data_IF_676021918167
#
_entry.id   IF_676021918167
#
_cell.length_a   1.000
_cell.length_b   1.000
_cell.length_c   1.000
_cell.angle_alpha   90.00
_cell.angle_beta   90.00
_cell.angle_gamma   90.00
#
_symmetry.space_group_name_H-M   'P 1'
#
loop_
_entity.id
_entity.type
_entity.pdbx_description
1 polymer ?
#
# COMPACT_ATOMS: atom_id res chain seq x y z
N UNK A 1 -28.82 -4.96 23.63
CA UNK A 1 -26.97 -4.29 24.25
C UNK A 1 -26.03 -5.37 24.03
N UNK A 2 -26.51 -6.43 24.50
CA UNK A 2 -25.12 -7.43 24.57
C UNK A 2 -24.48 -8.08 23.66
N UNK A 3 -26.15 -8.56 22.39
CA UNK A 3 -26.10 -9.73 21.45
C UNK A 3 -25.73 -8.51 20.28
N UNK A 4 -25.82 -7.01 20.42
CA UNK A 4 -25.72 -6.46 19.55
C UNK A 4 -23.90 -6.22 19.54
N UNK A 5 -23.40 -6.03 20.98
CA UNK A 5 -21.85 -5.63 20.83
C UNK A 5 -21.41 -7.11 20.84
N UNK A 6 -21.57 -8.18 20.92
CA UNK A 6 -21.21 -9.60 20.47
C UNK A 6 -20.83 -9.70 19.13
N UNK A 7 -22.11 -9.44 18.66
CA UNK A 7 -21.91 -9.25 16.71
C UNK A 7 -21.42 -8.64 16.05
N UNK A 8 -21.28 -7.26 16.74
CA UNK A 8 -20.32 -6.69 16.19
C UNK A 8 -18.57 -7.12 16.62
N UNK A 9 -18.20 -7.45 17.36
CA UNK A 9 -17.03 -7.93 17.76
C UNK A 9 -16.77 -9.26 17.13
N UNK A 10 -17.88 -9.92 17.27
CA UNK A 10 -17.43 -11.66 16.10
C UNK A 10 -17.37 -11.14 14.31
N UNK A 11 -18.04 -9.93 14.34
CA UNK A 11 -17.68 -9.06 12.59
C UNK A 11 -16.54 -8.52 12.62
N UNK A 12 -16.20 -8.23 13.35
CA UNK A 12 -14.66 -7.00 13.88
C UNK A 12 -13.59 -8.77 13.31
N UNK A 13 -13.77 -9.59 14.44
CA UNK A 13 -12.82 -10.73 14.78
C UNK A 13 -12.71 -11.26 13.26
N UNK A 14 -13.77 -11.89 12.52
CA UNK A 14 -14.22 -12.56 11.48
C UNK A 14 -12.95 -11.20 10.09
N UNK A 15 -13.39 -9.85 10.34
CA UNK A 15 -12.72 -8.91 9.27
C UNK A 15 -11.10 -9.36 9.63
N UNK A 16 -10.47 -9.17 10.54
CA UNK A 16 -9.06 -9.41 11.14
C UNK A 16 -8.45 -10.51 10.39
N UNK A 17 -9.49 -11.68 10.70
CA UNK A 17 -9.37 -13.19 10.32
C UNK A 17 -9.12 -13.35 8.56
N UNK A 18 -9.57 -12.55 8.13
CA UNK A 18 -9.63 -12.73 6.11
C UNK A 18 -8.72 -11.78 5.95
N UNK A 19 -8.10 -10.52 6.75
CA UNK A 19 -6.95 -9.59 6.57
C UNK A 19 -5.95 -10.40 6.78
N UNK A 20 -5.79 -11.29 7.67
CA UNK A 20 -4.52 -12.24 8.21
C UNK A 20 -4.59 -13.23 7.08
N UNK A 21 -5.33 -14.03 6.85
CA UNK A 21 -5.60 -14.92 5.52
C UNK A 21 -4.53 -14.51 4.10
N UNK A 22 -5.57 -13.13 4.31
CA UNK A 22 -5.00 -12.94 3.13
C UNK A 22 -3.42 -12.03 3.00
N UNK A 23 -2.95 -11.26 3.94
CA UNK A 23 -1.77 -10.94 4.05
C UNK A 23 -1.04 -12.51 4.49
N UNK A 24 -0.91 -13.60 4.50
CA UNK A 24 -0.64 -15.06 4.47
C UNK A 24 -0.46 -15.35 2.91
N UNK A 25 -1.20 -15.10 2.37
CA UNK A 25 -0.87 -15.28 0.79
C UNK A 25 0.07 -14.64 0.53
N UNK A 26 0.37 -13.75 1.21
CA UNK A 26 1.85 -12.43 0.45
C UNK A 26 3.16 -12.79 1.71
N UNK A 27 4.27 -13.10 0.87
CA UNK A 27 5.37 -13.27 1.27
C UNK A 27 5.63 -11.96 2.38
N UNK A 28 6.37 -12.83 4.06
CA UNK A 28 6.73 -11.89 4.59
C UNK A 28 7.60 -10.77 4.03
N UNK A 29 8.55 -10.96 3.38
CA UNK A 29 9.59 -9.97 1.77
C UNK A 29 8.93 -9.20 0.95
N UNK A 30 7.19 -9.63 0.52
CA UNK A 30 6.90 -8.74 -0.62
C UNK A 30 6.14 -7.57 0.71
N UNK A 31 5.62 -8.03 1.44
CA UNK A 31 4.73 -7.57 2.90
C UNK A 31 6.22 -6.02 3.25
N UNK A 32 7.33 -6.82 3.72
CA UNK A 32 8.38 -5.77 3.69
C UNK A 32 8.19 -5.08 3.09
N UNK A 33 8.41 -5.45 1.32
CA UNK A 33 9.00 -4.61 0.39
C UNK A 33 7.44 -3.52 0.20
N UNK A 34 6.23 -3.65 0.56
CA UNK A 34 5.30 -2.76 0.07
C UNK A 34 5.20 -1.91 0.95
N UNK A 35 5.82 -2.22 2.26
CA UNK A 35 5.46 -1.64 3.60
C UNK A 35 6.65 -0.02 3.69
N UNK A 36 7.89 -0.51 2.97
CA UNK A 36 8.98 0.16 2.89
C UNK A 36 8.80 0.93 2.03
N UNK A 37 8.50 0.54 0.22
CA UNK A 37 8.11 1.28 -0.63
C UNK A 37 6.98 2.30 -0.09
N UNK A 38 6.00 2.12 0.87
CA UNK A 38 4.94 3.15 1.00
C UNK A 38 5.86 4.19 2.20
N UNK A 39 6.91 3.79 2.56
CA UNK A 39 7.46 4.37 3.43
C UNK A 39 8.13 5.74 2.87
N UNK A 40 9.07 5.27 1.71
CA UNK A 40 9.73 5.89 0.77
C UNK A 40 9.12 7.13 0.23
N UNK A 41 7.89 6.49 -0.41
CA UNK A 41 6.81 7.64 -1.26
C UNK A 41 6.06 8.47 -0.07
N UNK A 42 5.69 7.86 0.70
CA UNK A 42 4.65 8.12 1.71
C UNK A 42 4.62 8.67 2.96
N UNK A 43 5.76 8.38 3.52
CA UNK A 43 6.31 8.54 5.05
C UNK A 43 5.65 9.51 5.87
N UNK A 44 5.52 10.74 4.69
CA UNK A 44 5.44 12.26 5.75
C UNK A 44 4.11 12.51 5.11
N UNK A 45 3.38 11.56 4.55
CA UNK A 45 2.02 11.80 4.15
C UNK A 45 0.91 11.17 5.40
N UNK A 46 0.11 11.57 5.09
CA UNK A 46 -1.05 11.00 6.08
C UNK A 46 -1.45 9.34 5.69
N UNK A 47 -2.28 8.81 6.81
CA UNK A 47 -2.47 7.35 6.90
C UNK A 47 -3.02 7.15 5.23
N UNK A 48 -4.07 8.13 5.07
CA UNK A 48 -4.89 7.56 4.00
C UNK A 48 -4.02 7.69 2.40
N UNK A 49 -3.31 8.52 2.46
CA UNK A 49 -2.11 8.73 1.67
C UNK A 49 -1.43 7.42 1.45
N UNK A 50 -0.75 6.61 2.58
CA UNK A 50 0.08 5.41 2.72
C UNK A 50 -1.04 4.57 2.05
N UNK A 51 -1.96 4.25 2.75
CA UNK A 51 -2.92 3.49 2.15
C UNK A 51 -3.35 3.23 0.58
N UNK A 52 -2.60 4.99 -0.04
CA UNK A 52 -3.14 5.21 -1.55
C UNK A 52 -2.35 4.73 -2.31
N UNK A 53 -1.19 5.17 -1.70
CA UNK A 53 0.08 4.58 -2.53
C UNK A 53 -0.10 3.01 -2.67
N UNK A 54 -0.37 2.30 -1.49
CA UNK A 54 -0.89 0.57 -1.55
C UNK A 54 -1.55 0.12 -2.45
N UNK A 55 -2.60 1.09 -2.50
CA UNK A 55 -3.95 0.95 -3.41
C UNK A 55 -3.33 0.84 -5.06
N UNK A 56 -2.50 1.99 -5.26
CA UNK A 56 -2.34 2.00 -6.38
C UNK A 56 -1.13 0.66 -6.85
N UNK A 57 -0.05 0.55 -6.21
CA UNK A 57 0.98 -0.71 -6.15
C UNK A 57 -0.34 -2.31 -6.56
N UNK A 58 -1.31 -2.22 -5.66
CA UNK A 58 -2.19 -3.65 -6.16
C UNK A 58 -2.94 -3.38 -6.99
N UNK A 59 -3.31 -2.46 -7.56
CA UNK A 59 -4.08 -2.03 -8.90
C UNK A 59 -3.07 -2.62 -10.02
N UNK A 60 -1.93 -2.11 -9.72
CA UNK A 60 -0.78 -2.48 -10.82
C UNK A 60 -0.58 -3.70 -10.98
N UNK A 61 -0.70 -4.48 -9.60
CA UNK A 61 -0.74 -6.16 -9.82
C UNK A 61 -1.67 -6.74 -10.78
N UNK A 62 -2.82 -6.42 -10.34
CA UNK A 62 -3.94 -6.82 -10.77
C UNK A 62 -4.11 -6.74 -12.17
N UNK A 63 -3.34 -5.59 -12.88
CA UNK A 63 -3.73 -5.15 -14.32
C UNK A 63 -2.98 -6.18 -15.22
N UNK A 64 -3.55 -6.32 -16.92
CA UNK A 64 -3.39 -7.35 -17.33
C UNK A 64 -1.89 -6.39 -17.96
N UNK A 65 -2.24 -5.49 -17.96
CA UNK A 65 -0.99 -3.93 -18.65
C UNK A 65 0.34 -3.74 -18.27
N UNK A 66 0.40 -4.67 -16.79
CA UNK A 66 0.96 -4.31 -15.67
C UNK A 66 1.80 -5.44 -15.25
N UNK A 67 3.18 -5.60 -14.53
CA UNK A 67 3.64 -7.06 -13.79
C UNK A 67 2.77 -7.24 -12.82
N UNK A 68 2.78 -8.81 -12.28
CA UNK A 68 1.61 -8.90 -11.44
C UNK A 68 2.01 -10.05 -10.36
N UNK A 69 3.08 -8.89 -9.63
CA UNK A 69 3.45 -9.16 -8.52
C UNK A 69 3.96 -8.29 -8.03
N UNK A 70 4.08 -7.96 -6.72
CA UNK A 70 4.39 -6.77 -6.03
C UNK A 70 6.05 -6.45 -6.35
N UNK A 71 6.65 -7.44 -6.06
CA UNK A 71 8.45 -7.29 -6.38
C UNK A 71 8.67 -6.43 -7.53
N UNK A 72 7.48 -7.20 -9.25
CA UNK A 72 7.58 -6.43 -10.04
C UNK A 72 7.23 -5.30 -10.42
N UNK A 73 6.44 -5.01 -9.75
CA UNK A 73 5.76 -3.50 -10.34
C UNK A 73 6.69 -2.50 -9.20
N UNK A 74 7.14 -2.87 -8.41
CA UNK A 74 7.61 -1.88 -7.90
C UNK A 74 9.05 -1.19 -8.28
N UNK A 75 9.81 -2.82 -9.05
CA UNK A 75 11.29 -2.52 -9.35
C UNK A 75 10.81 -2.43 -10.82
N UNK A 76 10.01 -2.09 -11.29
CA UNK A 76 9.68 -1.80 -12.87
C UNK A 76 10.47 -0.76 -13.15
N UNK A 77 11.10 -0.69 -14.53
CA UNK A 77 12.05 0.49 -14.83
C UNK A 77 10.96 1.49 -15.17
N UNK A 78 11.79 2.96 -14.33
CA UNK A 78 11.50 4.39 -14.61
C UNK A 78 10.34 4.68 -13.00
N UNK A 79 9.31 4.03 -12.50
CA UNK A 79 8.00 3.90 -12.40
C UNK A 79 8.72 4.22 -10.57
N UNK A 80 9.55 3.82 -9.91
CA UNK A 80 10.14 4.61 -8.29
C UNK A 80 10.78 5.01 -8.21
N UNK A 81 11.33 6.31 -7.73
CA UNK A 81 12.76 6.94 -7.72
C UNK A 81 13.45 6.27 -6.46
N UNK A 82 12.96 5.65 -5.70
CA UNK A 82 13.87 5.16 -4.50
C UNK A 82 14.24 4.19 -5.25
N UNK A 83 13.75 3.28 -5.82
CA UNK A 83 14.74 2.21 -6.08
C UNK A 83 15.59 2.58 -7.00
N UNK A 84 16.00 3.64 -8.03
CA UNK A 84 17.33 4.11 -8.60
C UNK A 84 18.06 5.26 -7.58
N UNK A 85 17.41 5.79 -6.74
CA UNK A 85 18.31 6.52 -5.97
C UNK A 85 19.41 5.64 -4.75
N UNK A 86 18.64 4.29 -4.44
CA UNK A 86 18.88 3.85 -2.71
C UNK A 86 18.27 3.81 -2.01
N UNK A 87 17.18 4.37 -2.08
CA UNK A 87 16.85 4.83 -0.38
C UNK A 87 15.35 4.01 -0.05
N UNK A 88 15.30 3.33 -1.21
CA UNK A 88 14.35 1.81 -1.06
C UNK A 88 15.70 0.81 -0.65
N UNK A 89 16.84 0.48 -1.00
CA UNK A 89 17.70 -0.43 -0.68
C UNK A 89 17.91 0.01 1.22
N UNK A 90 17.79 1.52 1.49
CA UNK A 90 18.45 1.35 2.81
C UNK A 90 17.26 1.60 3.67
N UNK A 91 16.15 1.59 2.92
CA UNK A 91 14.75 1.49 3.99
C UNK A 91 14.91 -0.02 4.46
N UNK A 92 14.88 -0.72 3.11
CA UNK A 92 14.83 -2.31 3.58
C UNK A 92 15.78 -2.98 4.28
N UNK A 93 16.99 -2.42 4.54
CA UNK A 93 18.32 -2.84 5.29
C UNK A 93 18.22 -2.82 6.94
N UNK A 94 17.36 -1.86 6.57
CA UNK A 94 17.16 -1.23 8.49
C UNK A 94 15.74 -1.44 8.79
N UNK A 95 15.16 -2.11 7.78
CA UNK A 95 13.22 -1.77 8.06
C UNK A 95 12.81 -0.75 8.56
N UNK A 96 12.95 0.26 7.52
CA UNK A 96 12.87 1.79 8.23
C UNK A 96 11.24 1.99 8.67
N UNK A 97 10.12 1.11 7.82
CA UNK A 97 9.07 1.01 7.80
C UNK A 97 8.28 1.19 9.56
N UNK A 98 7.62 2.40 9.36
CA UNK A 98 7.01 2.03 11.06
C UNK A 98 5.56 1.31 10.61
N UNK A 99 5.09 1.22 12.13
CA UNK A 99 3.76 0.30 12.45
C UNK A 99 2.52 0.97 11.35
N UNK A 100 2.38 2.35 10.89
CA UNK A 100 1.62 3.61 10.27
C UNK A 100 2.01 2.42 8.88
N UNK A 101 2.60 2.35 8.04
CA UNK A 101 3.72 1.70 7.29
C UNK A 101 2.91 0.25 6.56
N UNK A 102 3.21 -0.53 7.82
CA UNK A 102 2.59 -1.99 7.72
C UNK A 102 1.69 -2.24 7.77
N UNK A 103 1.04 -1.24 8.30
CA UNK A 103 -0.56 -1.02 8.96
C UNK A 103 -1.45 -0.74 7.29
N UNK A 104 -0.74 0.11 6.44
CA UNK A 104 -1.39 0.48 5.22
C UNK A 104 -0.91 -0.36 4.26
N UNK A 105 0.32 -1.08 4.05
CA UNK A 105 0.36 -2.27 3.86
C UNK A 105 -1.02 -3.25 3.91
N UNK A 106 -0.70 -3.41 4.99
CA UNK A 106 -2.32 -4.45 5.09
C UNK A 106 -3.09 -4.68 4.95
N UNK A 107 -3.58 -2.76 5.03
CA UNK A 107 -4.92 -2.62 4.32
C UNK A 107 -4.76 -2.52 3.19
N UNK A 108 -3.92 -1.93 2.34
CA UNK A 108 -3.96 -2.61 0.87
C UNK A 108 -3.98 -3.73 0.07
N UNK A 109 -3.69 -4.73 0.38
CA UNK A 109 -3.30 -5.94 0.64
C UNK A 109 -4.45 -6.56 0.25
N UNK A 110 -5.58 -5.64 1.91
CA UNK A 110 -7.00 -6.34 1.71
C UNK A 110 -8.08 -6.07 1.30
N UNK A 111 -7.63 -5.27 -0.04
CA UNK A 111 -8.55 -4.41 -0.90
C UNK A 111 -9.19 -3.13 -0.57
N UNK A 112 -8.26 -2.54 0.18
CA UNK A 112 -8.67 -1.11 0.89
C UNK A 112 -8.32 0.01 -0.24
N UNK A 113 -9.29 0.84 -1.04
CA UNK A 113 -8.93 1.38 -2.49
C UNK A 113 -9.83 2.88 -2.30
N UNK A 114 -9.41 3.95 -1.51
CA UNK A 114 -9.47 5.14 -1.13
C UNK A 114 -8.87 6.16 -2.14
N UNK A 115 -8.21 5.39 -3.44
CA UNK A 115 -8.28 6.33 -5.13
C UNK A 115 -9.05 5.36 -5.77
N UNK A 116 -9.41 4.24 -5.59
CA UNK A 116 -10.42 3.54 -6.13
C UNK A 116 -9.14 2.58 -7.75
N UNK A 117 -9.78 2.68 -9.06
CA UNK A 117 -8.72 1.60 -9.89
C UNK A 117 -7.78 2.79 -10.20
N UNK A 118 -7.20 3.99 -9.58
CA UNK A 118 -5.96 4.36 -10.47
C UNK A 118 -4.79 3.96 -10.41
N UNK A 119 -4.11 3.98 -11.18
CA UNK A 119 -3.24 3.31 -11.69
C UNK A 119 -1.44 3.69 -11.77
N UNK A 120 -1.85 4.96 -10.93
CA UNK A 120 0.02 5.98 -11.21
C UNK A 120 -0.57 7.30 -9.95
N UNK A 121 0.73 7.62 -9.51
CA UNK A 121 1.25 8.80 -8.52
C UNK A 121 2.34 9.39 -8.61
N UNK A 122 2.33 11.06 -8.50
CA UNK A 122 3.26 11.21 -8.27
C UNK A 122 3.17 12.55 -7.71
N UNK A 123 4.23 13.42 -7.39
CA UNK A 123 4.10 14.38 -6.42
C UNK A 123 3.27 15.62 -7.50
N UNK A 124 2.08 16.27 -6.30
CA UNK A 124 1.21 16.69 -6.92
C UNK A 124 2.19 18.09 -7.82
N UNK A 125 1.30 18.06 -9.24
CA UNK A 125 1.99 19.10 -10.04
C UNK A 125 1.15 19.79 -10.68
N UNK A 126 0.08 20.15 -10.40
CA UNK A 126 -1.40 20.70 -10.89
C UNK A 126 -2.18 19.61 -11.94
N UNK A 127 -1.56 18.51 -12.16
CA UNK A 127 -2.57 17.62 -13.17
C UNK A 127 -3.26 17.01 -12.42
N UNK A 128 -4.06 16.66 -13.38
CA UNK A 128 -5.83 16.48 -13.35
C UNK A 128 -5.88 14.82 -12.43
N UNK A 129 -6.49 14.69 -11.65
CA UNK A 129 -6.25 13.59 -10.62
C UNK A 129 -6.95 13.80 -9.14
N UNK A 130 -7.24 12.60 -8.72
CA UNK A 130 -7.38 12.98 -6.85
C UNK A 130 -5.84 13.30 -5.75
N UNK A 131 -6.05 14.69 -5.46
CA UNK A 131 -5.31 14.81 -4.59
C UNK A 131 -5.55 14.63 -3.05
N UNK A 132 -4.31 13.67 -2.49
CA UNK A 132 -4.17 13.74 -1.42
C UNK A 132 -2.45 13.78 -0.44
N UNK A 133 -2.92 14.88 0.01
CA UNK A 133 -1.49 15.34 0.79
C UNK A 133 -0.33 16.35 -0.22
N UNK A 134 0.68 15.61 -0.71
CA UNK A 134 1.35 16.07 -1.86
C UNK A 134 1.49 15.17 -2.96
N UNK A 135 0.86 14.27 -2.89
CA UNK A 135 0.47 13.59 -4.43
C UNK A 135 -0.70 13.57 -4.97
N UNK A 136 -0.76 13.44 -6.65
CA UNK A 136 -1.89 13.44 -7.39
C UNK A 136 -1.99 12.28 -7.63
N UNK A 137 -3.06 11.35 -7.94
CA UNK A 137 -3.43 10.09 -8.42
C UNK A 137 -3.94 9.80 -9.26
N UNK A 138 -3.87 9.27 -10.17
CA UNK A 138 -4.63 9.12 -12.19
C UNK A 138 -4.33 7.91 -12.60
#
# INVERSE_FOLDING_TARGET
AEEAARLAAEAQQAALAAQAAQTAAISAEELKLLANIIYCEAGSESYVGKVAVGNVIMNRVKSASQPNTITEVVYAKGQFSPVRNGSLQRALSSDKADAACYQAAIEALAGAQPVGGKLFFRRNNGRSGQVIGHHVFY
#
